data_IF_170260824626
#
_entry.id   IF_170260824626
#
_cell.length_a   1.000
_cell.length_b   1.000
_cell.length_c   1.000
_cell.angle_alpha   90.00
_cell.angle_beta   90.00
_cell.angle_gamma   90.00
#
_symmetry.space_group_name_H-M   'P 1'
#
loop_
_entity.id
_entity.type
_entity.pdbx_description
1 polymer ?
#
# COMPACT_ATOMS: atom_id res chain seq x y z
N UNK A 1 -5.88 5.09 -14.90
CA UNK A 1 -6.04 4.12 -13.56
C UNK A 1 -6.81 4.34 -12.07
N UNK A 2 -6.52 3.47 -11.68
CA UNK A 2 -7.25 3.21 -10.41
C UNK A 2 -6.56 3.03 -9.21
N UNK A 3 -6.42 3.44 -8.20
CA UNK A 3 -5.34 3.39 -6.75
C UNK A 3 -6.52 3.10 -5.83
N UNK A 4 -6.16 2.57 -4.69
CA UNK A 4 -6.46 1.95 -3.76
C UNK A 4 -5.63 2.98 -2.23
N UNK A 5 -6.01 3.52 -1.67
CA UNK A 5 -5.51 3.92 -0.17
C UNK A 5 -5.79 3.27 0.82
N UNK A 6 -4.88 2.14 1.01
CA UNK A 6 -4.80 1.53 2.28
C UNK A 6 -3.98 1.90 3.42
N UNK A 7 -4.70 2.28 4.87
CA UNK A 7 -4.11 2.55 5.70
C UNK A 7 -3.35 1.37 6.69
N UNK A 8 -1.98 1.62 6.88
CA UNK A 8 -1.15 1.17 7.82
C UNK A 8 -0.61 1.38 8.64
N UNK A 9 0.01 0.63 9.59
CA UNK A 9 0.40 1.11 11.05
C UNK A 9 1.06 2.25 11.26
N UNK A 10 1.88 2.53 10.30
CA UNK A 10 2.57 3.39 10.51
C UNK A 10 2.53 4.69 9.00
N UNK A 11 1.39 4.53 8.71
CA UNK A 11 0.78 5.75 7.26
C UNK A 11 0.08 5.03 6.58
N UNK A 12 0.29 5.47 5.08
CA UNK A 12 -0.72 4.80 4.45
C UNK A 12 0.06 4.21 2.98
N UNK A 13 -0.61 3.55 2.26
CA UNK A 13 0.13 3.15 1.03
C UNK A 13 -0.98 3.57 -0.21
N UNK A 14 -0.61 3.64 -1.21
CA UNK A 14 -1.55 4.11 -2.33
C UNK A 14 -0.79 3.04 -3.52
N UNK A 15 -1.77 2.40 -3.85
CA UNK A 15 -1.61 0.60 -4.32
C UNK A 15 -2.53 1.09 -5.64
N UNK A 16 -1.66 0.28 -6.64
CA UNK A 16 -2.35 0.07 -8.18
C UNK A 16 -2.67 -0.70 -7.81
N UNK A 17 -4.51 -0.87 -8.29
CA UNK A 17 -5.51 -1.70 -8.12
C UNK A 17 -5.70 -2.70 -9.50
N UNK A 18 -5.05 -2.23 -10.26
CA UNK A 18 -5.02 -3.06 -11.43
C UNK A 18 -3.34 -3.91 -11.76
N UNK A 19 -2.63 -3.90 -10.46
CA UNK A 19 -1.45 -4.69 -9.96
C UNK A 19 -1.72 -6.07 -10.97
N UNK A 20 -2.80 -6.59 -10.13
CA UNK A 20 -3.43 -8.12 -10.13
C UNK A 20 -3.73 -8.49 -11.46
N UNK A 21 -4.02 -7.43 -12.15
CA UNK A 21 -5.21 -7.76 -13.35
C UNK A 21 -3.34 -7.80 -14.82
N UNK A 22 -2.72 -7.02 -14.13
CA UNK A 22 -1.65 -6.91 -15.20
C UNK A 22 -0.55 -7.85 -14.73
N UNK A 23 -0.18 -9.03 -13.64
CA UNK A 23 0.89 -9.75 -13.72
C UNK A 23 1.95 -9.33 -13.20
N UNK A 24 1.74 -8.53 -12.58
CA UNK A 24 3.16 -7.35 -12.09
C UNK A 24 3.91 -8.36 -10.79
N UNK A 25 4.98 -8.08 -10.50
CA UNK A 25 5.48 -9.16 -9.46
C UNK A 25 4.86 -8.72 -8.41
N UNK A 26 4.97 -9.27 -6.66
CA UNK A 26 5.00 -9.21 -5.80
C UNK A 26 5.89 -7.95 -5.34
N UNK A 27 5.09 -7.06 -4.51
CA UNK A 27 5.73 -6.06 -3.81
C UNK A 27 6.00 -6.48 -2.35
N UNK A 28 6.84 -7.04 -2.12
CA UNK A 28 7.27 -7.46 -0.85
C UNK A 28 7.25 -6.17 0.15
N UNK A 29 7.88 -5.10 -0.02
CA UNK A 29 7.50 -4.49 1.34
C UNK A 29 6.59 -4.17 1.28
N UNK A 30 5.64 -3.28 0.64
CA UNK A 30 4.16 -2.81 0.63
C UNK A 30 2.95 -4.27 1.40
N UNK A 31 3.61 -5.72 0.87
CA UNK A 31 2.86 -6.69 1.38
C UNK A 31 2.95 -6.67 2.79
N UNK A 32 4.41 -6.49 3.41
CA UNK A 32 4.87 -6.76 5.20
C UNK A 32 3.77 -5.72 5.72
N UNK A 33 4.00 -4.55 5.20
CA UNK A 33 3.31 -3.09 5.57
C UNK A 33 1.65 -3.54 6.10
N UNK A 34 0.90 -4.59 5.03
CA UNK A 34 -0.37 -4.67 4.63
C UNK A 34 -0.39 -5.77 5.99
N UNK A 35 0.45 -6.99 5.80
CA UNK A 35 0.39 -8.05 6.34
C UNK A 35 0.78 -7.35 8.57
N UNK A 36 1.31 -6.77 8.56
CA UNK A 36 1.68 -5.94 9.98
C UNK A 36 0.09 -5.88 10.65
N UNK A 37 -0.71 -4.96 9.55
CA UNK A 37 -1.93 -4.44 10.68
C UNK A 37 -3.07 -5.95 10.32
N UNK A 38 -2.93 -6.11 8.77
CA UNK A 38 -4.49 -7.07 8.18
C UNK A 38 -4.43 -8.57 8.34
N UNK A 39 -2.31 -9.23 8.21
CA UNK A 39 -2.20 -10.53 8.51
C UNK A 39 -1.85 -11.06 7.19
N UNK A 40 -1.64 -11.93 6.94
CA UNK A 40 -0.53 -12.45 5.37
C UNK A 40 -1.71 -13.13 4.33
N UNK A 41 -2.88 -12.75 4.83
CA UNK A 41 -3.56 -13.76 3.99
C UNK A 41 -3.89 -12.82 2.25
N UNK A 42 -3.31 -11.63 2.22
CA UNK A 42 -3.46 -10.99 1.29
C UNK A 42 -1.91 -10.40 0.99
N UNK A 43 -1.69 -10.42 -1.02
CA UNK A 43 -0.66 -9.45 -1.14
C UNK A 43 -0.50 -8.41 -1.60
N UNK A 44 0.17 -7.22 -2.17
CA UNK A 44 0.61 -6.53 -2.54
C UNK A 44 1.39 -6.71 -3.91
N UNK A 45 0.71 -6.90 -4.79
CA UNK A 45 1.67 -6.67 -6.51
C UNK A 45 1.63 -5.39 -7.28
N UNK A 46 2.74 -5.05 -7.81
CA UNK A 46 3.18 -4.01 -8.59
C UNK A 46 3.64 -3.12 -7.88
N UNK A 47 3.49 -1.58 -8.20
CA UNK A 47 4.02 -0.56 -7.16
C UNK A 47 3.43 -0.15 -6.49
N UNK A 48 3.88 0.63 -5.33
CA UNK A 48 3.24 0.90 -4.30
C UNK A 48 3.79 2.42 -3.89
N UNK A 49 3.02 3.05 -3.20
CA UNK A 49 3.83 3.93 -2.61
C UNK A 49 3.41 4.36 -1.02
N UNK A 50 4.57 4.51 -0.60
CA UNK A 50 4.37 4.54 1.13
C UNK A 50 4.66 6.32 1.82
N UNK A 51 3.42 6.34 2.32
CA UNK A 51 3.47 7.93 2.68
C UNK A 51 3.15 7.97 4.47
N UNK A 52 4.23 8.01 5.16
CA UNK A 52 4.18 8.32 6.80
C UNK A 52 3.35 9.16 7.00
N UNK A 53 3.03 8.57 8.13
CA UNK A 53 1.61 9.74 9.06
C UNK A 53 1.95 10.98 9.35
N UNK A 54 3.53 11.32 9.51
CA UNK A 54 4.28 12.57 9.57
C UNK A 54 3.58 13.37 8.36
N UNK A 55 4.29 13.23 7.12
CA UNK A 55 4.05 13.25 6.02
C UNK A 55 2.36 13.79 5.76
N UNK A 56 1.59 12.88 6.23
CA UNK A 56 0.21 13.03 6.47
C UNK A 56 -0.34 14.33 6.69
N UNK A 57 -0.15 13.97 8.11
CA UNK A 57 -0.55 15.00 9.01
C UNK A 57 -0.01 16.68 8.08
N UNK A 58 1.16 17.05 7.77
CA UNK A 58 1.27 17.77 6.58
C UNK A 58 0.59 18.47 5.80
N UNK A 59 0.14 17.28 4.99
CA UNK A 59 -0.83 17.12 3.95
C UNK A 59 -1.91 18.19 4.35
N UNK A 60 -2.49 17.88 5.42
CA UNK A 60 -3.51 18.39 5.77
C UNK A 60 -4.04 19.79 6.48
N UNK A 61 -2.62 20.75 6.29
CA UNK A 61 -2.75 21.91 6.86
C UNK A 61 -3.02 23.01 5.49
#
# INVERSE_FOLDING_TARGET
GWVEVVQVNDGVLIIDEEGKLKDKPVNEVASKMYADKYGDEDIIVGDAIYIPNGVVSDWHR
#
